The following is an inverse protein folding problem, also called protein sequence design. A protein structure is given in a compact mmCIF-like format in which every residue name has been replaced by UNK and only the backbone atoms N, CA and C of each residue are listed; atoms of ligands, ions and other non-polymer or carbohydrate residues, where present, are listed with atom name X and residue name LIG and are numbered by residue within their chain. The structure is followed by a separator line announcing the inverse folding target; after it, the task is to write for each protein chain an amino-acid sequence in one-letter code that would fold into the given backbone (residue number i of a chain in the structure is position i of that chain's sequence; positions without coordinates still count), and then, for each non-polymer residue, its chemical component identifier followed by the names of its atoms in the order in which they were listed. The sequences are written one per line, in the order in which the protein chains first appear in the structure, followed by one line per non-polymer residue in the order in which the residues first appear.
data_IF_043514090821
#
_entry.id   IF_043514090821
#
_cell.length_a   1.000
_cell.length_b   1.000
_cell.length_c   1.000
_cell.angle_alpha   90.00
_cell.angle_beta   90.00
_cell.angle_gamma   90.00
#
_symmetry.space_group_name_H-M   'P 1'
#
loop_
_entity.id
_entity.type
_entity.pdbx_description
1 polymer ?
#
# COMPACT_ATOMS: atom_id res chain seq x y z
N UNK A 1 -17.80 40.00 -41.07
CA UNK A 1 -16.26 39.41 -39.90
C UNK A 1 -16.95 38.34 -39.20
N UNK A 2 -17.01 37.16 -38.92
CA UNK A 2 -17.47 36.31 -38.05
C UNK A 2 -16.28 36.34 -36.65
N UNK A 3 -17.10 36.46 -35.18
CA UNK A 3 -15.98 36.11 -34.24
C UNK A 3 -15.69 34.57 -34.39
N UNK A 4 -14.14 34.33 -34.04
CA UNK A 4 -13.47 33.02 -33.82
C UNK A 4 -13.80 32.62 -32.48
N UNK A 5 -14.13 31.18 -32.93
CA UNK A 5 -14.67 30.20 -31.61
C UNK A 5 -13.51 29.87 -31.17
N UNK A 6 -12.85 30.37 -29.85
CA UNK A 6 -11.47 29.73 -29.15
C UNK A 6 -11.91 28.61 -28.72
N UNK A 7 -11.00 27.08 -28.53
CA UNK A 7 -11.25 26.08 -28.72
C UNK A 7 -11.42 25.81 -26.75
N UNK A 8 -12.72 25.25 -26.17
CA UNK A 8 -12.07 24.99 -24.88
C UNK A 8 -11.59 23.93 -24.69
N UNK A 9 -10.36 24.35 -23.88
CA UNK A 9 -9.29 23.65 -23.23
C UNK A 9 -9.84 22.68 -22.04
N UNK A 10 -9.21 21.64 -22.12
CA UNK A 10 -9.97 19.99 -21.66
C UNK A 10 -9.44 20.92 -19.89
N UNK A 11 -10.46 20.91 -19.50
CA UNK A 11 -10.90 20.78 -18.09
C UNK A 11 -9.88 19.85 -16.74
N UNK A 12 -9.02 20.42 -16.16
CA UNK A 12 -7.68 19.42 -15.58
C UNK A 12 -8.75 18.70 -15.04
N UNK A 13 -8.65 17.18 -15.03
CA UNK A 13 -8.84 16.29 -13.78
C UNK A 13 -8.64 16.61 -12.31
N UNK A 14 -8.90 17.35 -11.41
CA UNK A 14 -8.43 17.36 -9.90
C UNK A 14 -9.39 16.30 -9.20
N UNK A 15 -8.17 16.74 -7.84
CA UNK A 15 -8.57 15.65 -7.06
C UNK A 15 -8.22 14.28 -7.03
N UNK A 16 -7.57 13.67 -6.41
CA UNK A 16 -6.91 12.17 -6.33
C UNK A 16 -8.42 11.63 -5.18
N UNK A 17 -9.03 11.15 -5.67
CA UNK A 17 -10.89 10.96 -5.32
C UNK A 17 -10.25 9.24 -4.92
N UNK A 18 -10.29 10.10 -3.34
CA UNK A 18 -10.03 8.89 -2.28
C UNK A 18 -11.12 8.73 -1.55
N UNK A 19 -11.73 7.30 -1.88
CA UNK A 19 -12.99 6.82 -1.27
C UNK A 19 -13.93 5.94 -1.95
N UNK A 20 -14.99 5.38 -1.79
CA UNK A 20 -16.15 4.27 -2.30
C UNK A 20 -17.12 5.47 -2.67
N UNK A 21 -17.40 6.07 -3.96
CA UNK A 21 -18.98 6.54 -4.17
C UNK A 21 -19.46 5.74 -3.68
N UNK A 22 -20.68 6.76 -3.99
CA UNK A 22 -22.24 6.09 -3.11
C UNK A 22 -22.81 5.28 -4.41
N UNK A 23 -22.81 5.51 -5.43
CA UNK A 23 -22.77 4.54 -6.41
C UNK A 23 -21.84 3.15 -6.67
N UNK A 24 -20.51 3.31 -6.40
CA UNK A 24 -19.78 1.41 -5.92
C UNK A 24 -20.31 1.40 -4.65
N UNK A 25 -20.47 1.76 -3.63
CA UNK A 25 -21.32 1.39 -2.20
C UNK A 25 -22.48 0.49 -2.79
N UNK A 26 -23.52 1.37 -3.32
CA UNK A 26 -24.54 1.01 -3.84
C UNK A 26 -24.65 -0.11 -4.92
N UNK A 27 -23.61 -0.90 -5.34
CA UNK A 27 -23.29 -1.60 -6.45
C UNK A 27 -22.57 -3.12 -5.61
N UNK A 28 -22.31 -2.78 -4.81
CA UNK A 28 -21.52 -3.90 -4.06
C UNK A 28 -22.94 -4.52 -3.16
N UNK A 29 -23.56 -3.56 -2.32
CA UNK A 29 -25.15 -3.82 -1.72
C UNK A 29 -25.47 -4.93 -3.15
N UNK A 30 -26.00 -4.64 -3.98
CA UNK A 30 -26.59 -5.77 -4.87
C UNK A 30 -25.79 -6.57 -5.18
N UNK A 31 -24.66 -6.70 -5.34
CA UNK A 31 -23.81 -8.01 -5.88
C UNK A 31 -24.28 -9.00 -4.21
N UNK A 32 -24.03 -8.06 -2.81
CA UNK A 32 -24.19 -9.36 -1.51
C UNK A 32 -25.49 -9.17 -1.57
N UNK A 33 -26.27 -9.02 -1.92
CA UNK A 33 -27.66 -9.30 -1.56
C UNK A 33 -27.82 -10.22 -2.82
N UNK A 34 -27.74 -10.02 -3.79
CA UNK A 34 -27.87 -10.80 -5.02
C UNK A 34 -26.70 -12.56 -4.78
N UNK A 35 -25.95 -12.29 -4.16
CA UNK A 35 -25.37 -13.69 -3.24
C UNK A 35 -26.20 -14.27 -2.06
N UNK A 36 -26.70 -13.53 -1.31
CA UNK A 36 -27.77 -13.93 0.01
C UNK A 36 -28.82 -14.52 -0.67
N UNK A 37 -29.51 -14.30 -1.91
CA UNK A 37 -30.30 -14.58 -2.45
C UNK A 37 -30.33 -16.10 -2.89
N UNK A 38 -29.12 -16.23 -3.73
CA UNK A 38 -28.61 -17.68 -4.46
C UNK A 38 -28.55 -18.21 -3.10
N UNK A 39 -28.09 -18.02 -2.30
CA UNK A 39 -27.81 -18.80 -0.78
C UNK A 39 -28.83 -18.83 0.02
N UNK A 40 -29.96 -18.38 -0.17
CA UNK A 40 -30.67 -18.01 0.61
C UNK A 40 -31.17 -19.68 1.81
N UNK A 41 -31.28 -20.48 1.01
CA UNK A 41 -31.52 -22.11 1.24
C UNK A 41 -30.67 -22.66 2.55
N UNK A 42 -29.38 -22.06 2.34
CA UNK A 42 -28.06 -22.63 3.32
C UNK A 42 -28.34 -21.74 5.34
N UNK A 43 -29.47 -21.00 5.18
CA UNK A 43 -30.05 -20.32 6.31
C UNK A 43 -31.09 -20.72 7.06
N UNK A 44 -30.81 -20.58 8.41
CA UNK A 44 -32.81 -20.62 8.99
C UNK A 44 -32.51 -19.58 9.16
N UNK A 45 -34.48 -19.01 8.84
CA UNK A 45 -34.62 -17.85 8.83
C UNK A 45 -34.44 -17.22 10.81
N UNK A 46 -35.17 -17.96 11.70
CA UNK A 46 -35.20 -17.64 12.70
C UNK A 46 -34.03 -17.44 13.54
N UNK A 47 -32.62 -18.10 12.88
CA UNK A 47 -31.34 -18.13 13.57
C UNK A 47 -31.20 -16.87 12.78
N UNK A 48 -31.23 -16.39 11.80
CA UNK A 48 -30.65 -15.24 10.92
C UNK A 48 -31.21 -13.98 11.88
N UNK A 49 -32.68 -13.91 12.02
CA UNK A 49 -33.08 -13.11 12.95
C UNK A 49 -32.96 -13.14 13.78
N UNK A 50 -32.43 -13.86 14.92
CA UNK A 50 -31.85 -13.57 16.45
C UNK A 50 -30.77 -13.02 15.67
N UNK A 51 -29.82 -13.46 14.85
CA UNK A 51 -28.47 -12.89 15.02
C UNK A 51 -27.96 -11.40 14.53
N UNK A 52 -29.69 -10.97 14.09
CA UNK A 52 -29.65 -9.15 13.63
C UNK A 52 -30.42 -8.65 14.58
N UNK A 53 -30.81 -8.90 15.54
CA UNK A 53 -31.51 -8.44 16.79
C UNK A 53 -30.89 -8.39 17.72
N UNK A 54 -30.10 -9.41 18.15
CA UNK A 54 -28.86 -9.81 19.28
C UNK A 54 -27.77 -8.86 18.77
N UNK A 55 -27.21 -9.49 18.30
CA UNK A 55 -25.62 -9.55 17.45
C UNK A 55 -25.65 -8.37 16.52
N UNK A 56 -26.39 -7.76 15.59
CA UNK A 56 -26.51 -6.89 14.82
C UNK A 56 -25.00 -5.82 14.65
N UNK A 57 -24.88 -5.20 15.91
CA UNK A 57 -23.58 -4.09 15.77
C UNK A 57 -22.18 -5.15 15.35
N UNK A 58 -22.14 -6.36 16.14
CA UNK A 58 -21.12 -7.38 15.82
C UNK A 58 -21.36 -7.65 14.04
N UNK A 59 -22.45 -8.05 13.99
CA UNK A 59 -22.36 -8.26 12.58
C UNK A 59 -21.90 -7.37 11.51
N UNK A 60 -22.38 -6.04 11.95
CA UNK A 60 -21.88 -5.01 11.15
C UNK A 60 -20.11 -5.18 10.76
N UNK A 61 -19.97 -4.67 12.04
CA UNK A 61 -18.14 -4.43 11.99
C UNK A 61 -17.15 -5.76 11.43
N UNK A 62 -17.92 -6.98 11.45
CA UNK A 62 -17.08 -8.19 10.75
C UNK A 62 -17.53 -7.99 9.10
N UNK A 63 -18.52 -7.55 8.95
CA UNK A 63 -19.14 -7.56 7.88
C UNK A 63 -18.55 -6.70 6.82
N UNK A 64 -18.19 -5.44 7.69
CA UNK A 64 -17.61 -4.32 7.12
C UNK A 64 -15.89 -4.60 6.86
N UNK A 65 -15.46 -4.72 7.98
CA UNK A 65 -14.02 -5.59 7.86
C UNK A 65 -13.82 -6.62 6.91
N UNK A 66 -14.73 -8.00 6.54
CA UNK A 66 -14.17 -8.95 5.49
C UNK A 66 -14.11 -7.91 4.24
N UNK A 67 -15.30 -7.07 4.23
CA UNK A 67 -15.40 -5.84 3.22
C UNK A 67 -14.01 -5.41 2.53
N UNK A 68 -14.05 -4.75 3.60
CA UNK A 68 -12.88 -3.84 3.16
C UNK A 68 -11.45 -4.89 3.09
N UNK A 69 -11.56 -6.08 3.69
CA UNK A 69 -10.35 -6.80 3.37
C UNK A 69 -10.61 -7.45 1.62
N UNK A 70 -11.80 -7.74 1.52
CA UNK A 70 -12.20 -8.13 -0.13
C UNK A 70 -11.91 -7.52 -0.97
N UNK A 71 -12.07 -5.90 -0.94
CA UNK A 71 -11.53 -5.44 -1.87
C UNK A 71 -10.08 -4.69 -1.92
N UNK A 72 -9.57 -4.34 -0.57
CA UNK A 72 -7.85 -4.81 -0.76
C UNK A 72 -7.36 -5.47 -1.24
N UNK A 73 -7.66 -6.82 -1.51
CA UNK A 73 -7.30 -8.81 -1.80
C UNK A 73 -7.20 -8.05 -3.69
N UNK A 74 -8.59 -8.07 -3.85
CA UNK A 74 -9.11 -7.37 -5.65
C UNK A 74 -8.35 -6.51 -5.89
N UNK A 75 -8.01 -5.46 -5.18
CA UNK A 75 -7.53 -4.19 -6.03
C UNK A 75 -6.32 -4.37 -6.20
N UNK A 76 -5.59 -5.06 -5.32
CA UNK A 76 -3.88 -5.24 -4.93
C UNK A 76 -3.53 -6.45 -6.60
N UNK A 77 -4.81 -7.98 -6.37
CA UNK A 77 -4.57 -8.85 -7.50
C UNK A 77 -5.14 -7.78 -9.15
N UNK A 78 -6.18 -7.11 -9.17
CA UNK A 78 -6.55 -6.20 -10.05
C UNK A 78 -5.31 -5.14 -10.56
N UNK A 79 -4.97 -4.68 -9.89
CA UNK A 79 -4.06 -3.28 -9.88
C UNK A 79 -2.62 -3.48 -9.88
N UNK A 80 -2.28 -4.25 -9.31
CA UNK A 80 -0.61 -4.42 -9.09
C UNK A 80 -0.48 -3.44 -7.99
N UNK A 81 -1.13 -2.62 -6.79
CA UNK A 81 -1.17 -1.52 -6.21
C UNK A 81 -2.34 -1.83 -4.87
N UNK A 82 -1.38 -1.53 -3.80
CA UNK A 82 -2.26 -1.81 -2.67
C UNK A 82 -1.67 -0.68 -1.77
N UNK A 83 -2.74 0.00 -1.25
CA UNK A 83 -3.04 1.09 -0.27
C UNK A 83 -3.10 1.50 1.18
N UNK A 84 -1.91 1.60 1.60
CA UNK A 84 -2.19 1.38 3.50
C UNK A 84 -2.04 3.06 3.94
N UNK A 85 -3.10 2.78 4.74
CA UNK A 85 -3.08 4.24 5.92
C UNK A 85 -2.33 4.10 6.87
N UNK A 86 -1.31 4.87 7.87
CA UNK A 86 -0.43 4.12 8.87
C UNK A 86 -0.12 5.69 9.52
N UNK A 87 0.28 4.86 10.93
CA UNK A 87 0.49 6.27 11.68
C UNK A 87 2.43 6.21 11.36
N UNK A 88 3.28 7.00 11.40
CA UNK A 88 4.40 7.07 11.27
C UNK A 88 5.23 7.73 12.40
N UNK A 89 6.17 7.27 13.32
CA UNK A 89 6.47 8.03 13.91
C UNK A 89 8.13 8.25 13.34
N UNK A 90 8.29 9.78 12.78
CA UNK A 90 9.18 10.03 12.05
C UNK A 90 10.44 10.97 13.02
N UNK A 91 10.07 11.05 14.65
CA UNK A 91 11.16 10.47 15.47
C UNK A 91 12.15 10.26 15.77
N UNK A 92 11.92 9.06 15.12
CA UNK A 92 12.99 7.41 15.36
C UNK A 92 14.04 8.31 14.48
N UNK A 93 15.28 7.37 14.92
CA UNK A 93 16.72 7.42 14.07
C UNK A 93 16.21 6.26 13.00
N UNK A 94 16.97 6.14 12.01
CA UNK A 94 16.61 5.06 11.04
C UNK A 94 16.92 3.42 12.30
N UNK A 95 18.13 3.69 12.87
CA UNK A 95 18.27 2.31 13.30
C UNK A 95 16.88 1.85 14.22
N UNK A 96 16.48 3.07 15.04
CA UNK A 96 15.29 2.60 15.97
C UNK A 96 14.58 2.37 15.15
N UNK A 97 13.96 2.99 13.99
CA UNK A 97 13.08 2.29 12.75
C UNK A 97 13.01 0.72 12.32
N UNK A 98 14.29 0.69 12.57
CA UNK A 98 14.75 -1.07 11.67
C UNK A 98 14.52 -1.62 13.26
N UNK A 99 14.70 -1.12 14.31
CA UNK A 99 14.49 -2.14 15.28
C UNK A 99 13.14 -2.42 15.74
N UNK A 100 12.39 -1.38 15.87
CA UNK A 100 11.13 -1.63 15.82
C UNK A 100 10.36 -2.22 15.05
N UNK A 101 10.80 -3.03 14.17
CA UNK A 101 10.15 -4.12 13.07
C UNK A 101 10.21 -5.57 13.60
N UNK A 102 11.23 -5.40 15.02
CA UNK A 102 11.59 -7.03 15.46
C UNK A 102 11.89 -8.26 14.35
N UNK A 103 12.37 -7.44 13.36
CA UNK A 103 13.22 -8.20 12.11
C UNK A 103 14.29 -8.64 12.57
N UNK A 104 15.11 -9.80 11.44
CA UNK A 104 16.87 -9.79 11.59
C UNK A 104 17.31 -8.73 10.42
N UNK A 105 18.15 -8.28 11.16
CA UNK A 105 18.81 -6.92 10.48
C UNK A 105 19.49 -7.34 10.17
N UNK A 106 20.68 -7.35 8.84
CA UNK A 106 21.01 -7.31 7.53
C UNK A 106 21.33 -5.79 6.86
N UNK A 107 22.28 -5.18 7.59
CA UNK A 107 22.29 -3.81 7.44
C UNK A 107 23.87 -3.27 7.34
N UNK A 108 23.94 -1.94 6.62
CA UNK A 108 25.31 -1.49 6.16
C UNK A 108 24.87 0.27 7.37
N UNK A 109 25.67 -0.06 8.44
CA UNK A 109 25.71 1.28 9.04
C UNK A 109 25.58 2.58 8.21
N UNK A 110 26.35 2.74 7.06
CA UNK A 110 26.67 4.29 6.69
C UNK A 110 25.23 4.37 5.53
N UNK A 111 24.63 3.24 5.16
CA UNK A 111 23.50 3.39 4.52
C UNK A 111 22.04 3.44 5.33
N UNK A 112 22.18 2.96 6.69
CA UNK A 112 21.31 3.19 7.71
C UNK A 112 20.97 4.59 7.69
N UNK A 113 22.44 5.36 7.85
CA UNK A 113 22.28 6.91 8.34
C UNK A 113 21.48 7.56 6.93
N UNK A 114 21.82 7.27 5.81
CA UNK A 114 21.50 8.24 4.51
C UNK A 114 20.06 7.70 4.82
N UNK A 115 19.19 6.59 5.01
CA UNK A 115 17.70 6.58 4.65
C UNK A 115 16.99 7.73 4.93
N UNK A 116 16.17 8.46 4.21
CA UNK A 116 15.36 9.26 3.71
C UNK A 116 14.18 9.35 4.81
N UNK A 117 13.63 10.64 5.38
CA UNK A 117 12.91 10.54 5.88
C UNK A 117 11.46 11.51 5.40
N UNK A 118 10.59 10.89 5.13
CA UNK A 118 9.40 11.46 4.16
C UNK A 118 8.77 12.17 5.37
N UNK A 119 8.05 12.71 4.99
CA UNK A 119 7.27 14.27 5.20
C UNK A 119 5.58 13.56 6.23
N UNK A 120 4.66 13.77 6.97
CA UNK A 120 3.44 13.72 7.27
C UNK A 120 3.36 12.27 8.31
N UNK A 121 2.96 12.56 9.79
CA UNK A 121 3.09 11.63 10.69
C UNK A 121 1.57 10.74 10.51
N UNK A 122 0.68 10.72 9.59
CA UNK A 122 -0.53 9.97 9.25
C UNK A 122 -0.77 9.91 7.42
N UNK A 123 -0.50 9.09 6.75
CA UNK A 123 -0.20 9.05 5.44
C UNK A 123 -0.25 8.11 5.01
N UNK A 124 -0.86 7.94 3.31
CA UNK A 124 -1.41 6.50 2.80
C UNK A 124 -0.11 6.37 2.31
N UNK A 125 0.72 5.29 2.47
CA UNK A 125 1.86 4.39 1.76
C UNK A 125 0.77 3.42 0.09
N UNK A 126 1.64 3.73 -0.97
CA UNK A 126 1.12 3.07 -1.78
C UNK A 126 2.42 2.37 -2.33
N UNK A 127 1.78 0.95 -2.51
CA UNK A 127 2.83 -0.12 -2.48
C UNK A 127 2.38 -0.53 -3.95
N UNK A 128 3.50 -0.67 -5.09
CA UNK A 128 3.05 -1.43 -6.09
C UNK A 128 3.58 -2.31 -7.02
N UNK A 129 3.56 -3.36 -7.59
CA UNK A 129 4.28 -4.26 -8.29
C UNK A 129 4.52 -4.02 -9.88
N UNK A 130 5.74 -4.18 -10.50
CA UNK A 130 6.00 -4.20 -11.55
C UNK A 130 5.68 -5.64 -12.45
N UNK A 131 5.73 -6.66 -11.85
CA UNK A 131 5.26 -8.30 -12.29
C UNK A 131 6.92 -8.69 -13.27
N UNK A 132 7.77 -8.03 -13.01
CA UNK A 132 9.10 -8.31 -14.30
C UNK A 132 10.55 -7.56 -13.35
N UNK A 133 11.62 -8.03 -13.82
CA UNK A 133 12.39 -7.02 -13.28
C UNK A 133 12.62 -6.18 -13.89
N UNK A 134 13.41 -5.46 -13.00
CA UNK A 134 13.33 -3.54 -13.10
C UNK A 134 15.18 -3.19 -12.42
N UNK A 135 15.75 -2.11 -13.57
CA UNK A 135 16.90 -1.94 -13.11
C UNK A 135 16.42 -0.68 -12.28
N UNK A 136 17.49 -0.19 -11.31
CA UNK A 136 16.99 0.87 -10.56
C UNK A 136 16.72 2.22 -10.98
N UNK A 137 17.24 2.47 -12.53
CA UNK A 137 17.15 3.65 -13.05
C UNK A 137 15.73 3.72 -13.73
N UNK A 138 14.92 2.30 -13.81
CA UNK A 138 13.96 2.35 -14.25
C UNK A 138 12.97 1.99 -12.84
N UNK A 139 13.13 1.65 -12.42
CA UNK A 139 12.38 2.12 -10.94
C UNK A 139 12.11 3.42 -10.58
N UNK A 140 13.24 3.56 -10.33
CA UNK A 140 13.19 5.51 -10.28
C UNK A 140 12.12 6.24 -11.20
N UNK A 141 12.24 6.10 -12.39
CA UNK A 141 10.73 5.99 -13.32
C UNK A 141 9.38 5.63 -13.05
N UNK A 142 9.35 4.65 -12.63
CA UNK A 142 8.46 3.76 -12.16
C UNK A 142 7.62 5.01 -11.25
N UNK A 143 8.79 5.34 -10.10
CA UNK A 143 8.03 6.01 -8.55
C UNK A 143 7.72 7.06 -9.60
N UNK A 144 8.18 8.26 -10.27
CA UNK A 144 8.22 9.27 -10.72
C UNK A 144 6.88 9.25 -11.80
N UNK A 145 6.74 8.27 -12.64
CA UNK A 145 5.08 8.44 -13.53
C UNK A 145 4.19 8.04 -12.28
N UNK A 146 4.28 7.56 -11.31
CA UNK A 146 3.15 7.45 -10.37
C UNK A 146 3.05 8.32 -9.43
N UNK A 147 3.83 9.39 -9.54
CA UNK A 147 3.79 10.84 -8.46
C UNK A 147 4.34 9.98 -7.10
N UNK A 148 5.19 9.46 -7.00
CA UNK A 148 5.30 8.56 -5.60
C UNK A 148 6.82 9.28 -5.28
N UNK A 149 6.97 9.02 -3.93
CA UNK A 149 8.56 9.43 -3.67
C UNK A 149 8.76 8.42 -2.28
N UNK A 150 9.37 7.18 -2.97
CA UNK A 150 9.97 6.78 -1.57
C UNK A 150 9.89 7.32 -0.29
N UNK A 151 9.03 6.26 0.71
CA UNK A 151 9.67 6.72 1.66
C UNK A 151 9.94 5.60 2.94
N UNK A 152 10.98 5.13 3.32
CA UNK A 152 10.94 3.99 3.69
C UNK A 152 10.74 3.71 5.55
N UNK A 153 10.55 5.67 5.92
CA UNK A 153 9.76 5.33 7.44
C UNK A 153 8.53 4.89 7.43
N UNK A 154 7.84 5.12 6.14
CA UNK A 154 6.43 5.09 6.15
C UNK A 154 6.23 3.57 5.85
N UNK A 155 6.46 3.01 4.94
CA UNK A 155 6.88 2.01 4.57
C UNK A 155 7.02 0.70 5.19
N UNK A 156 7.99 1.56 6.49
CA UNK A 156 8.25 0.28 8.14
C UNK A 156 6.93 0.57 8.46
N UNK A 157 6.37 1.94 9.09
CA UNK A 157 4.88 1.64 9.60
C UNK A 157 4.10 0.74 9.37
N UNK A 158 4.79 0.24 7.99
CA UNK A 158 3.06 -0.11 7.21
C UNK A 158 3.25 -2.28 7.66
N UNK A 159 4.74 -1.90 7.71
CA UNK A 159 5.08 -3.62 7.89
C UNK A 159 5.37 -4.26 9.23
N UNK A 160 5.12 -2.69 10.34
CA UNK A 160 5.17 -2.54 12.03
C UNK A 160 3.86 -3.07 12.04
N UNK A 161 2.70 -2.34 11.51
CA UNK A 161 1.36 -2.05 11.81
C UNK A 161 0.32 -3.86 11.56
N UNK A 162 1.42 -4.38 10.14
CA UNK A 162 1.37 -5.77 9.96
C UNK A 162 2.51 -6.44 9.67
N UNK A 163 2.97 -7.14 10.67
CA UNK A 163 4.17 -7.99 10.80
C UNK A 163 3.93 -9.04 9.60
N UNK A 164 2.89 -9.45 9.20
CA UNK A 164 2.53 -10.47 7.92
C UNK A 164 2.69 -9.72 6.66
N UNK A 165 2.46 -8.88 7.04
CA UNK A 165 2.65 -7.64 5.20
C UNK A 165 3.61 -8.79 4.09
N UNK A 166 4.68 -8.37 4.49
CA UNK A 166 5.83 -8.38 3.89
C UNK A 166 6.44 -10.10 3.60
N UNK A 167 5.84 -10.99 4.35
CA UNK A 167 5.55 -12.39 4.47
C UNK A 167 4.60 -12.98 2.81
N UNK A 168 3.61 -11.94 3.42
CA UNK A 168 3.42 -11.90 1.37
C UNK A 168 3.39 -11.57 0.25
N UNK A 169 3.96 -9.97 0.27
CA UNK A 169 4.31 -8.76 -0.19
C UNK A 169 5.56 -8.58 -0.11
N UNK A 170 6.69 -9.46 -0.54
CA UNK A 170 7.66 -8.52 -0.48
C UNK A 170 8.08 -7.44 -0.85
N UNK A 171 8.51 -6.05 0.07
CA UNK A 171 8.50 -5.14 -0.45
C UNK A 171 9.91 -4.21 -0.17
N UNK A 172 10.05 -2.85 -0.73
CA UNK A 172 11.27 -1.91 -0.48
C UNK A 172 11.31 -1.07 -1.43
N UNK A 173 12.23 -0.04 -0.78
CA UNK A 173 12.22 1.03 -1.74
C UNK A 173 13.34 1.18 -1.91
N UNK A 174 14.00 2.33 -3.34
CA UNK A 174 15.31 2.81 -3.13
C UNK A 174 15.25 4.26 -3.28
N UNK A 175 16.68 4.68 -2.75
CA UNK A 175 16.87 6.32 -3.03
C UNK A 175 18.22 6.15 -3.66
N UNK A 176 18.76 7.30 -4.17
CA UNK A 176 20.15 8.04 -4.05
C UNK A 176 20.68 8.52 -2.45
N UNK A 177 22.07 8.14 -2.33
CA UNK A 177 22.98 8.62 -1.44
C UNK A 177 23.56 10.03 -2.01
N UNK A 178 24.39 10.82 -0.86
CA UNK A 178 24.80 11.95 -0.97
C UNK A 178 25.62 11.86 -1.82
N UNK A 179 26.42 10.46 -2.59
CA UNK A 179 27.24 10.24 -3.70
C UNK A 179 26.88 9.91 -4.88
N UNK A 180 25.42 10.14 -5.08
CA UNK A 180 24.71 9.43 -6.42
C UNK A 180 24.21 7.93 -6.48
N UNK A 181 24.64 6.97 -5.22
CA UNK A 181 24.75 6.01 -5.18
C UNK A 181 23.70 5.38 -4.90
N UNK A 182 22.96 4.19 -5.85
CA UNK A 182 21.79 3.34 -5.54
C UNK A 182 21.90 2.84 -3.91
N UNK A 183 21.02 2.97 -2.76
CA UNK A 183 20.20 2.21 -1.60
C UNK A 183 19.45 1.96 -1.50
N UNK A 184 19.00 1.03 -0.96
CA UNK A 184 17.83 0.39 -0.85
C UNK A 184 17.30 0.27 1.18
N UNK A 185 16.20 -0.36 1.01
CA UNK A 185 15.54 -1.14 2.06
C UNK A 185 15.07 -2.27 1.76
N UNK A 186 14.94 -3.45 1.98
CA UNK A 186 13.96 -4.56 1.78
C UNK A 186 13.41 -5.39 2.77
N UNK A 187 12.22 -5.87 2.89
CA UNK A 187 11.53 -6.41 3.73
C UNK A 187 10.98 -7.22 3.27
N UNK A 188 11.29 -8.98 3.80
CA UNK A 188 11.03 -9.79 3.10
C UNK A 188 11.01 -11.10 4.04
N UNK A 189 10.85 -12.02 3.76
CA UNK A 189 10.90 -13.39 4.20
C UNK A 189 11.77 -14.70 4.14
N UNK A 190 12.98 -14.70 4.60
CA UNK A 190 13.62 -16.11 3.41
C UNK A 190 13.38 -17.51 4.44
N UNK A 191 14.46 -18.68 4.84
CA UNK A 191 14.29 -19.51 5.53
C UNK A 191 14.77 -19.24 6.74
N UNK A 192 15.66 -18.56 7.13
CA UNK A 192 15.77 -17.96 8.27
C UNK A 192 14.95 -17.29 9.14
N UNK A 193 14.23 -16.58 8.72
CA UNK A 193 12.92 -16.01 9.10
C UNK A 193 12.52 -14.45 8.44
N UNK A 194 12.24 -13.55 9.14
CA UNK A 194 11.61 -12.57 9.39
C UNK A 194 12.98 -11.61 8.80
N UNK A 195 13.13 -10.89 7.62
CA UNK A 195 14.44 -9.81 7.39
C UNK A 195 14.27 -8.77 7.42
N UNK A 196 15.04 -7.47 7.38
CA UNK A 196 15.17 -6.32 7.00
C UNK A 196 16.78 -6.25 6.72
N UNK A 197 17.06 -5.93 5.11
CA UNK A 197 17.91 -5.73 4.55
C UNK A 197 17.99 -3.69 3.97
N UNK A 198 19.17 -3.29 4.74
CA UNK A 198 19.68 -2.18 4.37
C UNK A 198 21.00 -2.22 3.81
N UNK A 199 21.43 -1.78 2.71
CA UNK A 199 22.72 -1.66 1.75
C UNK A 199 22.25 -0.82 0.32
N UNK A 200 23.71 -0.77 -0.24
CA UNK A 200 24.01 -0.13 -1.07
C UNK A 200 23.85 -1.59 -2.48
N UNK A 201 22.71 -0.66 -3.59
CA UNK A 201 22.76 -2.18 -4.45
C UNK A 201 23.57 -2.19 -5.27
N UNK A 202 24.32 -2.79 -6.33
CA UNK A 202 24.80 -3.05 -7.53
C UNK A 202 23.87 -3.79 -8.29
N UNK A 203 22.83 -4.22 -7.71
CA UNK A 203 22.04 -5.79 -8.46
C UNK A 203 20.48 -4.83 -8.56
N UNK A 204 19.85 -5.16 -9.71
CA UNK A 204 18.38 -4.87 -9.98
C UNK A 204 17.09 -5.60 -9.32
N UNK A 205 16.42 -5.07 -9.21
CA UNK A 205 15.31 -5.76 -8.66
C UNK A 205 14.39 -6.24 -9.13
N UNK A 206 14.40 -8.05 -8.54
CA UNK A 206 13.68 -9.12 -8.97
C UNK A 206 11.73 -8.66 -9.50
N UNK A 207 11.16 -9.07 -9.82
CA UNK A 207 9.97 -9.60 -10.43
C UNK A 207 9.15 -9.79 -9.21
N UNK A 208 9.36 -10.48 -8.23
CA UNK A 208 8.65 -10.90 -6.86
C UNK A 208 8.46 -9.83 -6.14
N UNK A 209 9.27 -8.25 -5.99
CA UNK A 209 9.03 -7.27 -5.34
C UNK A 209 7.79 -6.11 -5.39
N UNK A 210 7.22 -5.52 -3.95
CA UNK A 210 6.23 -4.82 -4.42
C UNK A 210 7.40 -2.90 -4.03
N UNK A 211 6.95 -2.22 -4.33
CA UNK A 211 7.69 -1.21 -3.93
C UNK A 211 6.75 -0.27 -3.22
N UNK A 212 7.01 0.48 -2.43
CA UNK A 212 6.46 1.04 -1.84
C UNK A 212 6.73 2.64 -1.54
N UNK A 213 6.04 3.87 -2.01
CA UNK A 213 5.98 5.17 -1.69
C UNK A 213 4.66 5.83 -1.18
N UNK A 214 5.09 7.37 -0.80
CA UNK A 214 4.00 8.12 -0.34
C UNK A 214 3.87 9.06 -2.01
N UNK A 215 2.56 9.77 -1.86
CA UNK A 215 2.28 10.44 -2.74
C UNK A 215 2.53 11.75 -3.00
N UNK A 216 3.49 12.66 -3.30
CA UNK A 216 4.05 14.03 -3.67
C UNK A 216 3.01 14.62 -3.59
N UNK A 217 3.13 15.52 -2.46
CA UNK A 217 2.28 17.15 -2.29
C UNK A 217 2.27 17.73 -3.93
N UNK A 218 1.00 18.12 -3.81
CA UNK A 218 0.65 18.96 -5.03
C UNK A 218 1.14 20.08 -4.44
#
# INVERSE_FOLDING_TARGET
MNPMETPLSPSAATETDLGLTEGQIGKVCEMIAAALRKGRKSFRSNAVQNIIEQHGPKLQEEMTSATVTVFENIIAWSSNIIARAVKVVRSRTPKEMIKALGRAEYTDNSVVKAIPKGEGDEVIVEFFKLGQYVSMNDLAREYAKRGLTPDPYAQAAANEADPTFADKHPNGAQWKDEDGNWCYIAFDRDDDGRCVDVGRSYDDWYDCWWFGGVRKSR
#
